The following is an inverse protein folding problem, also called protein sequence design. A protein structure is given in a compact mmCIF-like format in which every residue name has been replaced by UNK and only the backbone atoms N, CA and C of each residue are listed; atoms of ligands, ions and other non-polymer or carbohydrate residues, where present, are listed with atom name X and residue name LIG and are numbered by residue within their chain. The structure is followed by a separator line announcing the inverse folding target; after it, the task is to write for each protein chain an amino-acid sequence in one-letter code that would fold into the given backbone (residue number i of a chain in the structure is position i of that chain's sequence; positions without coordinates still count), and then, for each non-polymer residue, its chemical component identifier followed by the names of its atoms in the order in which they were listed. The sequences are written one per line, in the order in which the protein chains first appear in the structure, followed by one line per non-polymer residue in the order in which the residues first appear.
data_IF_379849630205
#
_entry.id   IF_379849630205
#
_cell.length_a   1.000
_cell.length_b   1.000
_cell.length_c   1.000
_cell.angle_alpha   90.00
_cell.angle_beta   90.00
_cell.angle_gamma   90.00
#
_symmetry.space_group_name_H-M   'P 1'
#
loop_
_entity.id
_entity.type
_entity.pdbx_description
1 polymer ?
#
# COMPACT_ATOMS: atom_id res chain seq x y z
N UNK A 1 -5.25 -4.41 -13.45
CA UNK A 1 -4.50 -3.32 -13.09
C UNK A 1 -4.54 -3.17 -11.64
N UNK A 2 -3.29 -2.73 -11.05
CA UNK A 2 -2.98 -2.43 -9.94
C UNK A 2 -3.85 -0.80 -9.44
N UNK A 3 -3.90 -1.16 -7.67
CA UNK A 3 -4.62 -0.09 -7.18
C UNK A 3 -3.05 0.41 -6.16
N UNK A 4 -3.17 1.56 -5.96
CA UNK A 4 -1.76 1.99 -4.78
C UNK A 4 -2.40 2.69 -4.26
N UNK A 5 -2.15 2.27 -2.57
CA UNK A 5 -3.05 2.64 -1.57
C UNK A 5 -2.30 3.72 -0.38
N UNK A 6 -2.44 4.25 0.01
CA UNK A 6 -2.04 5.69 0.71
C UNK A 6 -2.76 5.48 1.90
N UNK A 7 -2.57 5.79 3.20
CA UNK A 7 -3.04 6.35 4.42
C UNK A 7 -2.77 7.63 4.59
N UNK A 8 -4.15 8.54 4.27
CA UNK A 8 -3.96 10.30 4.32
C UNK A 8 -3.15 10.67 5.93
N UNK A 9 -2.69 9.74 7.00
CA UNK A 9 -2.13 10.35 8.28
C UNK A 9 -0.85 9.53 7.84
N UNK A 10 -0.26 8.94 7.21
CA UNK A 10 1.25 8.44 6.76
C UNK A 10 1.98 9.48 6.07
N UNK A 11 2.62 10.23 6.68
CA UNK A 11 3.78 11.24 6.10
C UNK A 11 4.32 10.69 4.97
N UNK A 12 4.68 9.42 4.73
CA UNK A 12 5.31 8.82 3.66
C UNK A 12 4.64 7.96 2.48
N UNK A 13 3.69 7.98 2.92
CA UNK A 13 2.63 7.49 2.11
C UNK A 13 1.82 8.63 1.35
N UNK A 14 1.47 9.63 2.23
CA UNK A 14 0.54 10.64 1.74
C UNK A 14 1.47 11.39 0.84
N UNK A 15 2.61 11.67 1.16
CA UNK A 15 3.45 12.47 0.60
C UNK A 15 3.88 11.97 -0.96
N UNK A 16 4.26 10.43 -1.01
CA UNK A 16 4.21 9.93 -2.56
C UNK A 16 2.84 9.98 -3.45
N UNK A 17 1.57 9.36 -2.46
CA UNK A 17 0.46 9.70 -3.00
C UNK A 17 0.02 10.90 -3.84
N UNK A 18 1.23 11.73 -3.17
CA UNK A 18 0.22 13.66 -3.57
C UNK A 18 0.99 13.87 -5.03
N UNK A 19 2.43 13.16 -4.83
CA UNK A 19 3.57 13.48 -6.03
C UNK A 19 2.71 12.91 -7.25
N UNK A 20 2.59 11.53 -7.05
CA UNK A 20 2.13 10.31 -8.31
C UNK A 20 0.54 11.13 -8.50
N UNK A 21 -0.24 11.11 -7.78
CA UNK A 21 -1.76 11.95 -8.14
C UNK A 21 -1.45 13.68 -8.82
N UNK A 22 -0.54 14.43 -8.82
CA UNK A 22 -0.77 15.37 -9.40
C UNK A 22 -0.91 15.39 -11.04
N UNK A 23 -0.92 14.85 -11.63
CA UNK A 23 -1.57 14.43 -12.93
C UNK A 23 -2.35 13.38 -13.11
N UNK A 24 -3.15 13.16 -12.07
CA UNK A 24 -4.43 12.03 -12.28
C UNK A 24 -5.46 13.01 -12.41
N UNK A 25 -6.74 12.29 -12.84
CA UNK A 25 -7.75 12.49 -12.87
C UNK A 25 -8.51 12.24 -11.26
N UNK A 26 -9.65 12.43 -10.95
CA UNK A 26 -9.88 11.98 -9.67
C UNK A 26 -11.58 11.70 -10.31
N UNK A 27 -11.86 10.46 -9.76
CA UNK A 27 -13.04 10.26 -10.04
C UNK A 27 -13.42 9.72 -9.37
N UNK A 28 -14.84 10.25 -8.08
CA UNK A 28 -15.25 10.04 -6.70
C UNK A 28 -13.79 9.90 -5.88
N UNK A 29 -13.45 8.72 -5.09
CA UNK A 29 -12.76 8.37 -4.25
C UNK A 29 -11.27 7.71 -5.03
N UNK A 30 -11.37 7.46 -6.27
CA UNK A 30 -10.36 6.66 -6.76
C UNK A 30 -9.21 8.01 -7.60
N UNK A 31 -8.02 8.08 -8.30
CA UNK A 31 -7.31 9.05 -8.86
C UNK A 31 -7.27 7.76 -10.14
N UNK A 32 -7.49 8.33 -11.28
CA UNK A 32 -7.39 7.33 -12.33
C UNK A 32 -6.10 7.95 -12.98
N UNK A 33 -5.59 6.47 -13.44
CA UNK A 33 -3.97 6.41 -14.18
C UNK A 33 -4.16 5.76 -15.19
N UNK A 34 -2.94 5.69 -16.10
CA UNK A 34 -2.99 4.71 -17.38
C UNK A 34 -2.81 3.67 -17.12
N UNK A 35 -1.54 3.35 -15.74
CA UNK A 35 -1.16 2.13 -15.80
C UNK A 35 -1.89 1.57 -14.41
N UNK A 36 -2.26 2.28 -14.00
CA UNK A 36 -2.50 1.90 -12.28
C UNK A 36 -3.49 3.00 -11.58
N UNK A 37 -4.28 3.24 -10.60
CA UNK A 37 -4.94 3.72 -9.89
C UNK A 37 -4.23 4.07 -8.67
N UNK A 38 -4.96 5.34 -8.04
CA UNK A 38 -4.54 5.50 -6.94
C UNK A 38 -5.80 5.87 -5.73
N UNK A 39 -5.72 5.09 -4.45
CA UNK A 39 -6.75 5.50 -3.59
C UNK A 39 -6.15 6.24 -2.24
N UNK A 40 -6.94 6.56 -2.11
CA UNK A 40 -5.93 7.77 -0.56
C UNK A 40 -7.37 7.47 -0.03
N UNK A 41 -7.03 7.05 1.36
CA UNK A 41 -7.76 6.08 2.52
C UNK A 41 -7.64 6.98 3.72
N UNK A 42 -8.67 6.91 4.71
CA UNK A 42 -9.06 7.47 5.73
C UNK A 42 -8.51 6.90 7.15
N UNK A 43 -8.27 5.69 6.88
CA UNK A 43 -7.72 4.64 8.08
C UNK A 43 -6.45 4.33 7.67
N UNK A 44 -5.40 3.64 8.81
CA UNK A 44 -3.93 2.70 8.60
C UNK A 44 -4.20 1.91 7.75
N UNK A 45 -3.58 1.51 6.24
CA UNK A 45 -3.63 0.23 6.11
C UNK A 45 -3.35 -1.03 6.45
N UNK A 46 -2.58 -1.05 7.96
CA UNK A 46 -2.67 -2.06 8.09
C UNK A 46 -3.83 -2.92 8.62
N UNK A 47 -4.88 -1.86 9.24
CA UNK A 47 -6.12 -2.26 9.18
C UNK A 47 -7.63 -2.39 8.18
N UNK A 48 -7.24 -2.61 7.08
CA UNK A 48 -7.31 -1.88 5.91
C UNK A 48 -8.12 -3.36 5.29
N UNK A 49 -8.93 -4.08 5.98
CA UNK A 49 -9.19 -5.94 5.30
C UNK A 49 -10.44 -5.61 4.01
N UNK A 50 -11.54 -4.22 4.57
CA UNK A 50 -11.96 -4.17 3.58
C UNK A 50 -11.83 -3.92 2.10
N UNK A 51 -10.72 -3.16 1.75
CA UNK A 51 -10.46 -2.75 0.65
C UNK A 51 -11.02 -3.93 -0.58
N UNK A 52 -10.25 -4.98 -0.20
CA UNK A 52 -11.11 -6.20 -1.34
C UNK A 52 -12.66 -6.21 -1.72
N UNK A 53 -13.45 -5.70 -0.49
CA UNK A 53 -14.82 -5.68 -0.44
C UNK A 53 -14.97 -4.62 -1.57
N UNK A 54 -14.52 -3.68 -1.49
CA UNK A 54 -14.95 -2.18 -1.44
C UNK A 54 -14.36 -1.81 -3.57
N UNK A 55 -12.51 -2.22 -3.09
CA UNK A 55 -12.15 -2.11 -4.50
C UNK A 55 -11.86 -3.48 -5.45
N UNK A 56 -11.88 -3.42 -6.96
CA UNK A 56 -11.86 -4.76 -7.75
C UNK A 56 -10.50 -4.68 -8.30
N UNK A 57 -9.57 -4.61 -8.45
CA UNK A 57 -8.24 -4.93 -8.92
C UNK A 57 -7.57 -6.13 -8.68
N UNK A 58 -6.22 -6.25 -9.59
CA UNK A 58 -4.90 -7.53 -9.76
C UNK A 58 -4.65 -7.61 -8.42
N UNK A 59 -4.66 -6.02 -7.71
CA UNK A 59 -3.88 -6.46 -6.62
C UNK A 59 -3.46 -4.87 -5.88
N UNK A 60 -2.62 -4.74 -4.62
CA UNK A 60 -2.70 -3.86 -4.12
C UNK A 60 -0.96 -3.18 -3.64
N UNK A 61 -0.64 -1.97 -3.85
CA UNK A 61 0.30 -1.76 -3.56
C UNK A 61 0.57 -0.86 -2.79
N UNK A 62 0.70 -0.91 -1.28
CA UNK A 62 0.85 0.06 -0.75
C UNK A 62 1.60 1.15 -0.24
N UNK A 63 1.60 2.08 -0.49
CA UNK A 63 2.35 3.64 0.04
C UNK A 63 2.59 3.93 1.49
N UNK A 64 3.43 3.15 2.11
CA UNK A 64 3.35 3.32 4.11
C UNK A 64 4.97 3.88 4.09
N UNK A 65 5.15 4.56 5.33
CA UNK A 65 6.02 4.57 5.97
C UNK A 65 6.70 3.13 7.00
N UNK A 66 7.75 3.13 6.80
CA UNK A 66 8.65 2.07 7.95
C UNK A 66 8.71 2.66 8.84
N UNK A 67 8.76 2.04 10.45
CA UNK A 67 8.90 3.00 11.74
C UNK A 67 9.93 1.88 12.63
N UNK A 68 10.93 2.24 12.43
CA UNK A 68 12.00 1.16 13.54
C UNK A 68 12.95 1.68 14.54
N UNK A 69 13.00 1.29 15.53
CA UNK A 69 13.71 1.81 16.46
C UNK A 69 15.38 2.35 16.78
N UNK A 70 15.83 1.49 15.39
CA UNK A 70 17.47 1.68 14.95
C UNK A 70 17.56 3.68 14.23
N UNK A 71 16.37 3.57 13.87
CA UNK A 71 16.34 5.29 12.98
C UNK A 71 17.25 5.00 11.84
N UNK A 72 17.31 4.08 11.21
CA UNK A 72 18.32 3.85 9.80
C UNK A 72 17.40 4.25 8.39
N UNK A 73 17.95 4.81 7.80
CA UNK A 73 17.31 5.50 6.48
C UNK A 73 17.61 4.19 5.65
N UNK A 74 16.13 3.81 5.05
CA UNK A 74 15.53 2.69 4.31
C UNK A 74 14.49 2.87 2.98
N UNK A 75 14.70 2.19 2.07
CA UNK A 75 13.53 1.77 0.94
C UNK A 75 13.30 0.78 1.14
N UNK A 76 11.91 0.04 1.76
CA UNK A 76 11.85 -1.30 2.12
C UNK A 76 10.83 -1.80 1.05
N UNK A 77 10.44 -2.98 0.64
CA UNK A 77 9.15 -3.79 0.38
C UNK A 77 9.00 -5.01 0.94
N UNK A 78 8.04 -5.30 1.32
CA UNK A 78 7.73 -6.59 1.49
C UNK A 78 6.19 -6.99 1.20
N UNK A 79 6.06 -8.26 1.69
CA UNK A 79 4.47 -8.68 1.52
C UNK A 79 3.95 -8.28 3.00
N UNK A 80 2.45 -8.49 3.10
CA UNK A 80 2.39 -8.14 4.59
C UNK A 80 1.58 -9.49 5.02
N UNK A 81 1.59 -9.89 6.61
CA UNK A 81 1.55 -11.25 7.12
C UNK A 81 1.81 -11.19 8.37
N UNK A 82 1.15 -12.50 8.63
CA UNK A 82 1.46 -12.72 10.22
C UNK A 82 1.77 -14.43 10.42
N UNK A 83 3.04 -14.48 10.47
CA UNK A 83 3.60 -16.31 10.89
C UNK A 83 2.64 -16.57 12.21
N UNK A 84 2.49 -15.97 13.13
CA UNK A 84 1.99 -16.55 14.20
C UNK A 84 1.62 -15.29 15.05
N UNK A 85 1.14 -14.49 16.00
CA UNK A 85 0.29 -13.55 16.35
C UNK A 85 -0.01 -12.64 15.39
N UNK A 86 -1.01 -12.11 15.70
CA UNK A 86 -1.63 -10.97 14.63
C UNK A 86 -1.51 -9.36 15.53
N UNK A 87 -0.35 -8.95 15.81
CA UNK A 87 -0.47 -7.75 17.10
C UNK A 87 -0.28 -6.28 16.03
N UNK A 88 -0.29 -6.23 15.10
CA UNK A 88 -0.80 -4.90 13.99
C UNK A 88 -1.52 -5.28 12.88
N UNK A 89 -2.66 -6.05 13.26
CA UNK A 89 -3.22 -6.12 12.16
C UNK A 89 -3.54 -7.21 11.13
N UNK A 90 -4.12 -7.41 10.53
CA UNK A 90 -4.76 -9.03 9.89
C UNK A 90 -5.49 -10.08 11.06
N UNK A 91 -5.14 -11.56 10.55
CA UNK A 91 -5.16 -12.91 11.15
C UNK A 91 -4.06 -13.19 11.71
N UNK A 92 -4.24 -14.19 12.58
CA UNK A 92 -3.01 -15.08 12.84
C UNK A 92 -2.54 -16.01 12.24
N UNK A 93 -1.49 -16.57 11.85
CA UNK A 93 -0.92 -17.63 10.63
C UNK A 93 -1.32 -17.25 9.59
N UNK A 94 -1.49 -15.85 8.81
CA UNK A 94 -2.47 -16.01 7.28
C UNK A 94 -1.30 -14.95 6.66
N UNK A 95 -0.89 -15.00 5.52
CA UNK A 95 -0.36 -14.25 4.54
C UNK A 95 -0.84 -14.01 3.57
N UNK A 96 -0.80 -12.58 2.89
CA UNK A 96 -1.11 -12.03 2.04
C UNK A 96 -0.69 -12.79 0.76
N UNK A 97 -1.43 -12.71 -0.32
CA UNK A 97 -0.82 -13.32 -1.60
C UNK A 97 -0.04 -12.32 -2.32
N UNK A 98 1.41 -12.49 -2.49
CA UNK A 98 2.44 -11.74 -2.68
C UNK A 98 2.77 -11.29 -4.45
N UNK A 99 3.45 -10.60 -4.84
CA UNK A 99 3.11 -10.04 -6.05
C UNK A 99 5.05 -9.75 -6.01
N UNK A 100 5.59 -11.26 -6.40
CA UNK A 100 6.79 -11.03 -6.44
C UNK A 100 7.71 -10.39 -7.41
N UNK A 101 7.27 -10.39 -8.44
CA UNK A 101 7.88 -10.38 -9.87
C UNK A 101 7.52 -7.86 -9.91
N UNK A 102 6.65 -8.07 -8.78
CA UNK A 102 6.44 -5.86 -8.45
C UNK A 102 7.57 -5.91 -7.90
N UNK A 103 7.51 -6.71 -6.64
CA UNK A 103 8.68 -6.16 -5.44
C UNK A 103 10.05 -6.56 -6.27
N UNK A 104 10.46 -7.37 -7.17
CA UNK A 104 11.71 -7.87 -7.26
C UNK A 104 11.99 -6.28 -8.45
N UNK A 105 11.03 -6.34 -9.37
CA UNK A 105 11.01 -5.03 -10.61
C UNK A 105 11.68 -3.75 -9.91
N UNK A 106 10.88 -3.72 -8.57
CA UNK A 106 10.72 -2.32 -7.57
C UNK A 106 12.80 -1.93 -6.77
N UNK A 107 12.84 -3.46 -6.86
CA UNK A 107 14.02 -3.39 -5.86
C UNK A 107 15.56 -3.16 -6.82
N UNK A 108 14.90 -3.48 -8.16
CA UNK A 108 16.12 -3.04 -9.39
C UNK A 108 16.60 -1.71 -9.63
N UNK A 109 15.69 -1.16 -9.45
CA UNK A 109 15.31 0.59 -9.75
C UNK A 109 16.49 1.28 -8.62
#
# INVERSE_FOLDING_TARGET
MELLVAYEQDPAGYNMAKFISSDMSRDGDVFRGKNFDLAIIPSPAISADWLEQKYHYDGFVFLSKHAAQSGELALTCHSTGNFSTAQFGGNEKQVAIPHPHLQKSYMKK
#
